data_IF_230205477707
#
_entry.id   IF_230205477707
#
_cell.length_a   1.000
_cell.length_b   1.000
_cell.length_c   1.000
_cell.angle_alpha   90.00
_cell.angle_beta   90.00
_cell.angle_gamma   90.00
#
_symmetry.space_group_name_H-M   'P 1'
#
loop_
_entity.id
_entity.type
_entity.pdbx_description
1 polymer ?
#
# COMPACT_ATOMS: atom_id res chain seq x y z
N UNK A 1 9.15 -10.31 4.77
CA UNK A 1 10.19 -9.61 6.42
C UNK A 1 9.59 -10.50 7.63
N UNK A 2 10.21 -10.00 9.04
CA UNK A 2 9.25 -11.04 10.05
C UNK A 2 9.17 -9.68 11.16
N UNK A 3 7.77 -9.89 12.05
CA UNK A 3 7.57 -8.81 13.01
C UNK A 3 7.79 -9.28 14.46
N UNK A 4 8.14 -8.65 15.62
CA UNK A 4 8.11 -9.49 16.35
C UNK A 4 6.61 -9.04 17.50
N UNK A 5 5.62 -10.26 17.71
CA UNK A 5 4.41 -9.75 18.19
C UNK A 5 4.14 -10.97 19.34
N UNK A 6 3.49 -10.80 20.14
CA UNK A 6 3.73 -10.91 21.56
C UNK A 6 4.97 -12.89 21.97
N UNK A 7 5.89 -12.04 21.83
CA UNK A 7 7.20 -12.43 21.52
C UNK A 7 7.48 -13.64 20.22
N UNK A 8 6.34 -13.67 19.72
CA UNK A 8 6.53 -14.84 18.58
C UNK A 8 7.45 -13.67 17.19
N UNK A 9 7.85 -14.32 16.63
CA UNK A 9 7.96 -14.11 15.44
C UNK A 9 7.54 -14.47 13.84
N UNK A 10 5.96 -13.37 13.46
CA UNK A 10 5.81 -13.17 12.76
C UNK A 10 5.34 -13.09 11.35
N UNK A 11 5.73 -13.60 10.19
CA UNK A 11 5.78 -13.54 8.70
C UNK A 11 4.53 -12.17 8.78
N UNK A 12 5.63 -10.69 8.12
CA UNK A 12 4.96 -9.82 6.90
C UNK A 12 5.04 -9.32 5.84
N UNK A 13 4.46 -8.91 4.74
CA UNK A 13 4.88 -8.49 3.61
C UNK A 13 4.87 -6.83 3.76
N UNK A 14 5.90 -6.17 3.27
CA UNK A 14 6.70 -4.77 3.27
C UNK A 14 6.08 -4.66 1.72
N UNK A 15 5.14 -3.62 1.90
CA UNK A 15 4.89 -2.54 0.80
C UNK A 15 5.58 -0.76 0.77
N UNK A 16 5.22 -0.80 0.15
CA UNK A 16 5.73 0.85 -0.31
C UNK A 16 6.88 1.34 0.48
N UNK A 17 7.98 0.69 0.45
CA UNK A 17 8.90 0.94 1.38
C UNK A 17 10.67 1.47 0.42
N UNK A 18 10.83 2.43 1.48
CA UNK A 18 11.94 3.33 1.04
C UNK A 18 13.19 3.67 2.47
N UNK A 19 13.71 4.63 2.68
CA UNK A 19 14.86 4.39 3.36
C UNK A 19 14.16 4.99 5.20
N UNK A 20 13.11 5.88 4.85
CA UNK A 20 12.22 6.22 6.28
C UNK A 20 11.21 5.26 6.77
N UNK A 21 10.89 4.25 5.79
CA UNK A 21 10.23 3.46 6.28
C UNK A 21 9.50 2.28 4.97
N UNK A 22 7.99 1.96 5.99
CA UNK A 22 7.51 0.50 4.80
C UNK A 22 6.17 0.70 5.34
N UNK A 23 5.39 -0.13 4.42
CA UNK A 23 3.86 -0.54 4.83
C UNK A 23 4.00 -1.61 5.24
N UNK A 24 2.69 -2.42 5.70
CA UNK A 24 2.31 -3.90 6.05
C UNK A 24 0.98 -3.92 6.13
N UNK A 25 0.65 -5.52 6.23
CA UNK A 25 -0.52 -5.62 6.65
C UNK A 25 -0.74 -6.86 7.63
N UNK A 26 -1.25 -6.41 8.80
CA UNK A 26 -1.09 -7.32 9.79
C UNK A 26 -2.54 -7.11 10.46
N UNK A 27 -3.42 -8.35 10.66
CA UNK A 27 -5.07 -8.96 11.07
C UNK A 27 -5.26 -8.36 12.18
N UNK A 28 -4.42 -8.23 13.40
CA UNK A 28 -5.03 -7.37 14.89
C UNK A 28 -4.68 -5.82 14.54
N UNK A 29 -5.08 -4.95 15.59
CA UNK A 29 -4.86 -3.52 15.18
C UNK A 29 -3.50 -3.51 16.53
N UNK A 30 -2.64 -2.24 15.59
CA UNK A 30 -1.44 -2.24 16.85
C UNK A 30 -1.82 -0.50 16.99
N UNK A 31 -0.89 0.31 17.58
CA UNK A 31 -1.50 1.14 17.97
C UNK A 31 -0.79 2.28 17.53
N UNK A 32 -0.85 3.25 17.19
CA UNK A 32 0.27 4.66 16.52
C UNK A 32 1.17 4.77 18.02
N UNK A 33 2.11 5.28 17.84
CA UNK A 33 3.81 5.31 18.61
C UNK A 33 4.21 4.16 19.28
N UNK A 34 3.53 2.88 18.89
CA UNK A 34 3.76 1.75 19.21
C UNK A 34 5.32 1.30 18.61
N UNK A 35 6.19 0.64 19.07
CA UNK A 35 7.68 0.41 19.01
C UNK A 35 7.86 -1.11 18.72
N UNK A 36 7.53 -1.63 17.68
CA UNK A 36 8.05 -2.61 16.97
C UNK A 36 9.36 -3.33 16.80
N UNK A 37 9.95 -4.77 17.28
CA UNK A 37 11.02 -5.37 16.61
C UNK A 37 10.76 -5.91 15.22
N UNK A 38 11.42 -5.56 14.53
CA UNK A 38 11.70 -6.10 13.30
C UNK A 38 12.56 -6.78 12.66
N UNK A 39 12.51 -7.89 11.94
CA UNK A 39 13.88 -8.69 10.95
C UNK A 39 13.73 -8.85 9.68
N UNK A 40 14.93 -8.80 9.10
CA UNK A 40 15.19 -9.17 7.33
C UNK A 40 16.20 -10.35 7.45
N UNK A 41 16.44 -11.27 7.06
CA UNK A 41 17.38 -12.37 7.56
C UNK A 41 17.90 -12.33 8.88
N UNK A 42 18.71 -11.86 9.08
CA UNK A 42 20.02 -11.70 10.63
C UNK A 42 19.96 -10.24 11.17
N UNK A 43 19.59 -9.22 10.30
CA UNK A 43 19.64 -7.88 10.66
C UNK A 43 18.05 -7.94 11.83
N UNK A 44 18.48 -7.40 12.91
CA UNK A 44 17.15 -7.21 13.71
C UNK A 44 17.16 -5.41 13.45
N UNK A 45 15.77 -4.97 13.41
CA UNK A 45 15.42 -3.43 14.26
C UNK A 45 14.18 -3.09 14.72
N UNK A 46 14.08 -1.93 14.78
CA UNK A 46 12.99 -1.25 15.58
C UNK A 46 12.33 -0.16 14.49
N UNK A 47 10.89 -0.39 14.81
CA UNK A 47 10.13 0.46 14.06
C UNK A 47 9.25 1.03 14.89
N UNK A 48 8.72 2.12 14.37
CA UNK A 48 7.50 2.67 15.34
C UNK A 48 6.42 3.04 14.32
N UNK A 49 5.06 2.63 14.68
CA UNK A 49 3.85 2.85 14.05
C UNK A 49 3.78 4.18 13.92
N UNK A 50 3.46 4.69 12.39
CA UNK A 50 3.52 6.34 12.71
C UNK A 50 1.80 6.62 12.19
N UNK A 51 1.31 5.77 11.70
CA UNK A 51 -0.22 5.37 10.96
C UNK A 51 -0.92 4.15 11.37
N UNK A 52 -2.25 4.15 11.15
CA UNK A 52 -2.87 2.72 10.79
C UNK A 52 -4.35 2.75 9.98
N UNK A 53 -4.87 2.36 9.33
CA UNK A 53 -6.55 2.17 9.01
C UNK A 53 -7.04 0.90 9.49
N UNK A 54 -8.04 0.64 9.71
CA UNK A 54 -8.32 -0.25 10.01
C UNK A 54 -8.79 -0.95 8.80
N UNK A 55 -9.45 -2.38 8.92
CA UNK A 55 -9.97 -3.02 7.63
C UNK A 55 -11.39 -2.30 7.53
N UNK A 56 -11.33 -1.87 6.24
CA UNK A 56 -12.55 -1.36 5.41
C UNK A 56 -13.78 -1.55 5.55
N UNK A 57 -14.67 -0.82 5.93
CA UNK A 57 -16.10 -0.90 5.32
C UNK A 57 -16.09 -1.35 3.92
N UNK A 58 -17.35 -2.06 3.43
CA UNK A 58 -17.69 -2.14 1.97
C UNK A 58 -17.29 -0.77 1.19
N UNK A 59 -17.90 0.37 1.52
CA UNK A 59 -17.60 1.79 0.76
C UNK A 59 -16.05 1.74 0.58
N UNK A 60 -15.45 1.83 1.83
CA UNK A 60 -13.61 2.36 1.89
C UNK A 60 -13.71 0.91 1.47
N UNK A 61 -13.73 0.18 1.18
CA UNK A 61 -13.38 -1.25 0.14
C UNK A 61 -13.36 -0.85 -0.87
N UNK A 62 -14.66 -0.44 -2.18
CA UNK A 62 -14.65 0.13 -2.90
C UNK A 62 -14.28 1.14 -3.54
N UNK A 63 -13.45 1.79 -2.45
CA UNK A 63 -12.76 3.44 -2.70
C UNK A 63 -11.02 2.96 -2.70
N UNK A 64 -11.21 2.11 -1.92
CA UNK A 64 -9.41 1.50 -2.30
C UNK A 64 -9.35 0.93 -3.42
N UNK A 65 -10.22 -0.39 -4.13
CA UNK A 65 -10.39 -1.06 -5.22
C UNK A 65 -9.92 0.05 -6.75
N UNK A 66 -10.80 0.78 -6.00
CA UNK A 66 -10.95 2.08 -7.52
C UNK A 66 -9.60 3.08 -7.49
N UNK A 67 -9.18 2.99 -6.60
CA UNK A 67 -8.10 3.50 -6.65
C UNK A 67 -6.51 2.47 -7.07
N UNK A 68 -6.95 1.61 -6.44
CA UNK A 68 -6.19 0.75 -7.07
C UNK A 68 -5.48 0.62 -8.71
N UNK A 69 -6.88 0.36 -9.24
CA UNK A 69 -7.47 0.22 -10.54
C UNK A 69 -6.75 1.90 -11.40
N UNK A 70 -6.67 2.38 -10.83
CA UNK A 70 -6.50 4.14 -11.07
C UNK A 70 -4.87 3.81 -11.40
N UNK A 71 -4.04 3.43 -10.42
CA UNK A 71 -3.17 3.81 -10.52
C UNK A 71 -2.02 2.12 -11.15
N UNK A 72 -3.10 1.15 -11.16
CA UNK A 72 -3.09 0.15 -11.91
C UNK A 72 -3.06 0.40 -13.60
N UNK A 73 -3.72 1.36 -13.99
CA UNK A 73 -4.46 1.75 -15.46
C UNK A 73 -3.07 2.63 -15.82
N UNK A 74 -2.64 3.28 -14.88
CA UNK A 74 -1.19 4.70 -15.13
C UNK A 74 -0.38 4.07 -15.53
N UNK A 75 0.44 2.94 -14.87
CA UNK A 75 1.76 2.36 -14.90
C UNK A 75 1.21 1.48 -15.69
N UNK A 76 0.15 1.07 -16.66
CA UNK A 76 -0.04 0.53 -18.39
C UNK A 76 0.37 1.86 -19.05
N UNK A 77 1.09 3.09 -19.12
CA UNK A 77 1.41 3.96 -19.81
C UNK A 77 2.51 3.86 -20.20
N UNK A 78 2.88 4.99 -21.17
CA UNK A 78 3.95 5.30 -21.42
C UNK A 78 4.73 6.44 -20.38
N UNK A 79 5.69 7.04 -20.11
CA UNK A 79 6.33 7.57 -18.92
C UNK A 79 5.75 9.47 -19.25
N UNK A 80 5.68 9.35 -20.61
CA UNK A 80 4.31 10.84 -21.21
C UNK A 80 3.32 11.10 -20.42
N UNK A 81 3.03 10.23 -20.87
CA UNK A 81 1.34 9.78 -20.49
C UNK A 81 1.24 9.89 -18.64
N UNK A 82 2.28 9.44 -18.32
CA UNK A 82 2.19 9.11 -16.89
C UNK A 82 2.62 10.40 -16.17
N UNK A 83 3.22 11.13 -16.97
CA UNK A 83 4.08 12.47 -16.50
C UNK A 83 2.34 13.44 -16.60
N UNK A 84 1.69 13.21 -17.61
CA UNK A 84 0.44 14.33 -17.98
C UNK A 84 -0.52 14.13 -16.92
N UNK A 85 -0.82 12.66 -16.43
CA UNK A 85 -2.43 12.50 -15.84
C UNK A 85 -1.66 11.85 -14.21
N UNK A 86 -0.59 11.93 -13.85
CA UNK A 86 -0.16 11.50 -12.74
C UNK A 86 -0.87 12.76 -11.35
N UNK A 87 -0.92 13.95 -11.65
CA UNK A 87 -1.46 14.89 -10.45
C UNK A 87 -2.95 14.38 -10.33
N UNK A 88 -4.03 14.80 -11.46
CA UNK A 88 -5.18 14.17 -11.52
C UNK A 88 -5.54 13.09 -10.90
N UNK A 89 -4.75 11.51 -11.24
CA UNK A 89 -4.82 10.42 -10.64
C UNK A 89 -4.62 10.85 -9.07
N UNK A 90 -3.51 11.35 -8.83
CA UNK A 90 -3.32 11.51 -7.61
C UNK A 90 -4.47 12.45 -6.43
N UNK A 91 -4.93 13.40 -7.13
CA UNK A 91 -6.25 14.27 -6.36
C UNK A 91 -7.42 13.08 -6.70
N UNK A 92 -7.47 13.07 -7.65
CA UNK A 92 -8.83 11.75 -7.54
C UNK A 92 -8.66 10.65 -6.86
N UNK A 93 -7.52 9.50 -6.34
CA UNK A 93 -7.43 8.66 -5.14
C UNK A 93 -7.08 9.48 -4.04
N UNK A 94 -7.05 10.31 -3.27
CA UNK A 94 -6.80 11.53 -2.09
C UNK A 94 -8.48 11.67 -2.09
N UNK A 95 -9.58 11.69 -2.79
CA UNK A 95 -10.92 12.51 -2.77
C UNK A 95 -11.58 11.10 -2.05
N UNK A 96 -11.90 11.00 -1.15
CA UNK A 96 -12.51 9.68 -0.63
C UNK A 96 -14.43 9.98 -0.75
N UNK A 97 -15.11 9.01 -0.95
CA UNK A 97 -16.23 9.19 -0.98
C UNK A 97 -16.47 9.87 -2.98
N UNK A 98 -15.79 9.97 -3.73
CA UNK A 98 -15.59 10.51 -4.80
C UNK A 98 -15.64 8.65 -6.25
N UNK A 99 -16.43 8.35 -5.51
CA UNK A 99 -16.14 6.85 -6.36
C UNK A 99 -17.05 6.87 -7.86
N UNK A 100 -18.30 7.46 -8.34
CA UNK A 100 -18.36 7.90 -9.02
C UNK A 100 -17.84 8.68 -10.22
N UNK A 101 -16.83 9.73 -9.84
CA UNK A 101 -15.67 10.37 -10.12
C UNK A 101 -14.45 9.26 -10.85
N UNK A 102 -14.22 8.60 -9.94
CA UNK A 102 -13.39 7.46 -10.44
C UNK A 102 -13.17 6.48 -11.30
N UNK A 103 -14.69 6.06 -11.15
CA UNK A 103 -15.46 5.17 -12.43
C UNK A 103 -15.31 6.34 -14.06
N UNK A 104 -16.11 6.53 -13.90
CA UNK A 104 -15.86 8.03 -14.70
C UNK A 104 -14.86 8.25 -15.83
N UNK A 105 -13.56 8.33 -14.69
CA UNK A 105 -12.71 8.67 -15.13
C UNK A 105 -11.75 7.37 -15.51
N UNK A 106 -12.14 6.52 -14.83
CA UNK A 106 -12.00 4.68 -15.42
C UNK A 106 -12.27 5.04 -16.87
N UNK A 107 -13.37 5.21 -16.76
CA UNK A 107 -13.93 4.79 -18.12
C UNK A 107 -13.50 6.02 -19.72
N UNK A 108 -13.13 7.19 -19.35
CA UNK A 108 -12.91 8.13 -20.33
C UNK A 108 -11.09 7.97 -20.33
N UNK A 109 -10.89 8.34 -19.71
CA UNK A 109 -9.38 8.79 -19.65
C UNK A 109 -8.53 7.24 -19.95
N UNK A 110 -8.80 6.09 -19.25
CA UNK A 110 -8.83 4.44 -19.64
C UNK A 110 -8.50 4.07 -20.64
N UNK A 111 -10.34 4.26 -21.07
CA UNK A 111 -11.13 3.02 -21.70
C UNK A 111 -11.71 1.97 -21.37
N UNK A 112 -11.32 2.02 -19.95
CA UNK A 112 -11.11 0.71 -18.59
C UNK A 112 -12.62 0.67 -18.33
N UNK A 113 -13.85 0.34 -18.45
CA UNK A 113 -15.30 -0.51 -18.24
C UNK A 113 -14.96 -0.76 -16.93
N UNK A 114 -15.54 -0.58 -15.60
CA UNK A 114 -15.35 -1.40 -14.29
C UNK A 114 -17.08 -1.72 -14.30
N UNK A 115 -17.01 -2.89 -14.82
CA UNK A 115 -18.38 -3.58 -14.35
C UNK A 115 -18.41 -4.06 -12.70
N UNK A 116 -19.39 -4.79 -12.18
CA UNK A 116 -19.60 -5.18 -10.79
C UNK A 116 -18.47 -6.08 -11.04
N UNK A 117 -18.52 -7.06 -11.64
CA UNK A 117 -17.77 -8.28 -11.39
C UNK A 117 -16.57 -8.12 -11.23
N UNK A 118 -15.81 -7.05 -11.66
CA UNK A 118 -14.85 -6.72 -11.96
C UNK A 118 -13.84 -5.71 -10.58
N UNK A 119 -15.14 -5.15 -9.65
CA UNK A 119 -14.55 -4.84 -8.80
C UNK A 119 -14.62 -5.62 -7.87
N UNK A 120 -15.74 -6.61 -7.53
CA UNK A 120 -16.06 -7.71 -6.68
C UNK A 120 -14.47 -8.40 -6.47
N UNK A 121 -14.01 -8.64 -8.25
CA UNK A 121 -12.98 -9.60 -7.83
C UNK A 121 -11.77 -8.61 -7.27
N UNK A 122 -11.56 -7.63 -7.64
CA UNK A 122 -9.86 -6.46 -7.20
C UNK A 122 -10.26 -6.54 -5.84
N UNK A 123 -11.69 -6.52 -5.02
CA UNK A 123 -11.72 -6.16 -3.37
C UNK A 123 -11.66 -7.61 -3.02
N UNK A 124 -11.97 -9.17 -3.74
CA UNK A 124 -11.45 -10.39 -3.14
C UNK A 124 -9.85 -10.28 -3.55
N UNK A 125 -9.68 -10.27 -4.37
CA UNK A 125 -8.09 -10.59 -4.42
C UNK A 125 -7.17 -9.42 -3.55
N UNK A 126 -7.97 -8.80 -2.78
CA UNK A 126 -7.25 -7.52 -2.21
C UNK A 126 -6.94 -8.35 -0.42
N UNK A 127 -5.48 -7.67 -0.49
CA UNK A 127 -5.00 -7.78 1.14
C UNK A 127 -5.77 -6.93 1.88
N UNK A 128 -6.41 -6.06 1.96
CA UNK A 128 -6.87 -4.81 2.30
C UNK A 128 -8.41 -5.22 2.80
N UNK A 129 -9.11 -5.92 2.32
CA UNK A 129 -10.06 -6.54 3.14
C UNK A 129 -10.30 -7.27 4.61
N UNK A 130 -8.80 -8.09 4.70
CA UNK A 130 -8.40 -9.20 5.68
C UNK A 130 -8.13 -8.30 6.52
N UNK A 131 -7.44 -7.12 6.55
CA UNK A 131 -5.83 -6.81 8.00
C UNK A 131 -6.24 -5.61 7.79
N UNK A 132 -5.62 -4.94 8.85
CA UNK A 132 -5.16 -3.85 8.63
C UNK A 132 -3.79 -3.27 8.82
N UNK A 133 -3.85 -2.23 8.10
CA UNK A 133 -2.74 -1.65 7.20
C UNK A 133 -2.24 -0.12 8.14
N UNK A 134 -0.36 -0.64 7.91
CA UNK A 134 0.23 0.16 8.95
C UNK A 134 1.08 0.83 8.23
N UNK A 135 1.92 1.51 8.14
CA UNK A 135 2.88 3.03 8.27
C UNK A 135 3.80 2.64 9.45
N UNK A 136 4.56 2.05 8.86
CA UNK A 136 6.10 1.65 10.12
C UNK A 136 7.14 3.03 9.67
N UNK A 137 7.70 3.97 10.69
CA UNK A 137 8.80 4.71 10.50
C UNK A 137 10.27 4.16 11.12
N UNK A 138 11.24 4.04 10.49
CA UNK A 138 12.53 3.17 10.75
C UNK A 138 13.35 4.28 10.85
N UNK A 139 14.26 4.60 12.02
CA UNK A 139 15.17 5.26 12.07
C UNK A 139 16.40 4.69 12.58
N UNK A 140 16.65 3.97 11.54
CA UNK A 140 17.88 3.21 12.06
C UNK A 140 18.73 2.55 10.46
N UNK A 141 20.25 2.40 10.70
CA UNK A 141 21.07 2.29 9.89
C UNK A 141 20.80 0.77 9.24
N UNK A 142 20.74 -0.26 9.89
CA UNK A 142 20.48 -1.47 9.35
C UNK A 142 19.12 -1.97 8.50
N UNK A 143 18.40 -0.31 8.31
CA UNK A 143 17.25 -0.49 7.41
C UNK A 143 17.54 0.25 6.25
N UNK A 144 18.07 1.48 6.78
CA UNK A 144 18.52 1.78 5.15
C UNK A 144 19.53 1.11 4.64
N UNK A 145 20.40 0.31 5.28
CA UNK A 145 21.08 -0.43 3.98
C UNK A 145 20.41 -1.59 3.43
N UNK A 146 19.26 -2.00 4.52
CA UNK A 146 17.80 -3.39 3.97
C UNK A 146 17.65 -2.76 2.35
N UNK A 147 16.99 -1.03 2.48
CA UNK A 147 16.25 -0.97 1.52
C UNK A 147 17.30 -0.16 0.30
N UNK A 148 18.78 0.38 0.74
CA UNK A 148 19.54 0.20 -0.39
C UNK A 148 20.24 -0.81 -1.26
N UNK A 149 19.79 -1.93 -0.46
CA UNK A 149 20.21 -3.32 -1.51
C UNK A 149 19.41 -3.82 -2.04
N UNK A 150 18.16 -4.04 -1.84
CA UNK A 150 16.88 -4.10 -2.03
C UNK A 150 16.55 -3.15 -3.65
N UNK A 151 16.66 -1.63 -3.29
CA UNK A 151 16.91 -1.02 -4.72
C UNK A 151 17.79 -1.04 -5.97
N UNK A 152 18.63 -1.41 -5.67
CA UNK A 152 19.68 -2.02 -6.16
C UNK A 152 20.09 -3.50 -6.98
N UNK A 153 19.16 -4.39 -6.19
CA UNK A 153 18.73 -5.59 -6.67
C UNK A 153 17.38 -5.29 -7.89
N UNK A 154 16.52 -4.14 -7.65
CA UNK A 154 15.24 -3.90 -8.56
C UNK A 154 15.98 -3.43 -9.54
N UNK A 155 16.98 -2.93 -10.25
CA UNK A 155 17.25 -2.23 -11.49
C UNK A 155 17.96 -3.24 -12.48
N UNK A 156 18.13 -4.31 -12.14
CA UNK A 156 18.42 -5.60 -13.05
C UNK A 156 17.23 -6.20 -13.33
#
# INVERSE_FOLDING_TARGET
MKMQYKMEWEWIKTFDWNAEGFNFFFSLPLSVGESLRFKKGTKKFYGRIIWYHSKPNNEEAIDMALNQMLFEQLYLRSDQEIDRMKGEVVILARDKGKQDLKLEYLGKEFSFNVGPGVLEQCIQNSQFMSSHRFGVKVDCLAWEEIAREAFQLSIL
#
